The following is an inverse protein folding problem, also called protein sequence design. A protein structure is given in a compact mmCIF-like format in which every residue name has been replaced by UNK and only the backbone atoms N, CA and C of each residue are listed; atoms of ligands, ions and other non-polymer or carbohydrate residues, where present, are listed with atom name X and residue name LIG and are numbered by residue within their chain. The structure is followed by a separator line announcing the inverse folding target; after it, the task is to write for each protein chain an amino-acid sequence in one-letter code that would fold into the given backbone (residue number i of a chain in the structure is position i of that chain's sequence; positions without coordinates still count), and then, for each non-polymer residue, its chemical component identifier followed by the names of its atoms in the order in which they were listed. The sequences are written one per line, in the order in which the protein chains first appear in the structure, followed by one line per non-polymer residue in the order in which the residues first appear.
data_IF_485572187847
#
_entry.id   IF_485572187847
#
_cell.length_a   1.000
_cell.length_b   1.000
_cell.length_c   1.000
_cell.angle_alpha   90.00
_cell.angle_beta   90.00
_cell.angle_gamma   90.00
#
_symmetry.space_group_name_H-M   'P 1'
#
loop_
_entity.id
_entity.type
_entity.pdbx_description
1 polymer ?
#
# COMPACT_ATOMS: atom_id res chain seq x y z
N UNK A 1 9.23 43.49 75.41
CA UNK A 1 9.38 42.31 75.42
C UNK A 1 9.12 41.88 74.47
N UNK A 2 10.19 41.18 73.11
CA UNK A 2 9.92 40.07 72.19
C UNK A 2 8.64 39.46 71.86
N UNK A 3 8.33 39.68 70.40
CA UNK A 3 7.59 39.14 69.37
C UNK A 3 8.54 39.02 68.16
N UNK A 4 9.61 38.33 67.71
CA UNK A 4 9.71 37.47 66.78
C UNK A 4 8.71 37.73 64.80
N UNK A 5 9.26 38.49 63.97
CA UNK A 5 9.02 38.72 62.43
C UNK A 5 9.34 37.28 62.39
N UNK A 6 8.27 36.35 61.87
CA UNK A 6 8.28 35.09 61.54
C UNK A 6 8.14 36.03 59.81
N UNK A 7 9.56 35.86 59.34
CA UNK A 7 9.65 35.90 58.04
C UNK A 7 8.99 34.84 57.44
N UNK A 8 7.97 34.81 56.88
CA UNK A 8 7.42 33.28 56.06
C UNK A 8 7.66 33.65 54.38
N UNK A 9 8.86 32.18 54.33
CA UNK A 9 9.22 31.65 53.61
C UNK A 9 7.93 31.69 52.10
N UNK A 10 7.87 32.64 51.38
CA UNK A 10 6.55 32.47 50.02
C UNK A 10 7.64 31.58 48.62
N UNK A 11 8.50 30.85 49.16
CA UNK A 11 8.68 30.53 48.15
C UNK A 11 8.90 28.28 48.09
N UNK A 12 7.34 28.35 48.67
CA UNK A 12 7.59 26.64 48.96
C UNK A 12 6.46 26.18 47.83
N UNK A 13 5.90 26.78 47.35
CA UNK A 13 5.23 26.80 45.80
C UNK A 13 5.31 26.66 44.61
N UNK A 14 6.62 27.44 43.80
CA UNK A 14 6.92 27.65 42.70
C UNK A 14 7.40 26.56 41.99
N UNK A 15 8.14 25.14 42.91
CA UNK A 15 8.49 23.93 42.01
C UNK A 15 7.57 22.78 41.82
N UNK A 16 6.75 23.10 42.74
CA UNK A 16 5.60 21.62 42.53
C UNK A 16 4.57 22.02 41.03
N UNK A 17 4.01 23.32 40.62
CA UNK A 17 3.62 23.73 39.67
C UNK A 17 4.71 23.06 38.15
N UNK A 18 5.72 23.61 38.27
CA UNK A 18 6.85 22.84 37.33
C UNK A 18 6.56 21.92 36.61
N UNK A 19 6.46 20.58 37.82
CA UNK A 19 7.02 18.89 37.74
C UNK A 19 5.64 18.67 36.90
N UNK A 20 4.47 19.10 37.16
CA UNK A 20 3.22 18.42 36.88
C UNK A 20 2.87 18.60 35.16
N UNK A 21 3.74 19.19 34.59
CA UNK A 21 3.60 19.38 33.16
C UNK A 21 4.96 19.03 32.11
N UNK A 22 6.14 18.91 32.61
CA UNK A 22 6.93 17.99 32.41
C UNK A 22 6.82 16.53 31.55
N UNK A 23 7.25 16.33 30.84
CA UNK A 23 6.80 15.43 29.87
C UNK A 23 8.64 14.94 29.09
N UNK A 24 9.20 14.35 30.02
CA UNK A 24 10.49 14.10 29.32
C UNK A 24 10.95 13.93 27.64
N UNK A 25 10.98 14.47 27.20
CA UNK A 25 11.60 14.10 25.68
C UNK A 25 9.96 14.65 24.96
N UNK A 26 8.90 15.93 25.28
CA UNK A 26 7.81 16.06 25.21
C UNK A 26 7.71 17.55 25.20
N UNK A 27 7.98 18.18 25.99
CA UNK A 27 7.83 19.20 26.93
C UNK A 27 8.49 19.77 27.89
N UNK A 28 9.31 20.88 27.93
CA UNK A 28 10.15 21.46 28.97
C UNK A 28 11.52 21.65 28.33
N UNK A 29 12.35 22.03 29.54
CA UNK A 29 14.10 21.55 29.31
C UNK A 29 14.26 20.22 30.15
N UNK A 30 15.40 19.08 29.62
CA UNK A 30 15.74 17.82 30.30
C UNK A 30 16.51 18.64 31.73
N UNK A 31 16.26 17.46 32.13
CA UNK A 31 16.98 17.46 33.90
C UNK A 31 18.35 17.79 33.87
N UNK A 32 19.04 18.89 34.32
CA UNK A 32 20.11 19.19 34.02
C UNK A 32 20.17 20.02 32.69
N UNK A 33 19.58 20.71 31.84
CA UNK A 33 19.77 21.25 31.08
C UNK A 33 19.08 22.73 31.64
N UNK A 34 19.87 23.97 31.42
CA UNK A 34 19.35 25.35 31.99
C UNK A 34 18.74 26.04 31.05
N UNK A 35 17.22 26.52 30.54
CA UNK A 35 17.12 27.05 29.66
C UNK A 35 17.84 28.21 29.50
N UNK A 36 18.20 28.20 28.04
CA UNK A 36 19.32 30.10 27.73
C UNK A 36 19.01 31.39 28.45
N UNK A 37 20.17 31.96 29.03
CA UNK A 37 19.14 32.91 29.66
C UNK A 37 18.14 33.88 29.27
N UNK A 38 18.19 34.11 28.20
CA UNK A 38 17.12 35.40 27.40
C UNK A 38 15.79 34.43 26.95
N UNK A 39 15.49 32.97 27.13
CA UNK A 39 14.55 32.66 26.73
C UNK A 39 12.96 32.71 27.49
N UNK A 40 11.80 33.55 26.69
CA UNK A 40 10.86 33.54 27.83
C UNK A 40 10.33 32.33 27.89
N UNK A 41 10.43 31.87 29.29
CA UNK A 41 9.91 31.27 29.83
C UNK A 41 7.99 31.43 30.23
N UNK A 42 6.97 30.82 29.57
CA UNK A 42 5.97 30.66 29.13
C UNK A 42 5.34 30.49 30.70
N UNK A 43 5.44 31.78 31.37
CA UNK A 43 4.52 31.74 32.30
C UNK A 43 3.28 31.77 32.34
N UNK A 44 2.10 30.91 32.74
CA UNK A 44 0.90 31.53 32.70
C UNK A 44 1.01 32.86 32.92
N UNK A 45 0.05 33.71 32.76
CA UNK A 45 -0.11 34.96 32.95
C UNK A 45 -0.89 34.84 34.20
N UNK A 46 -1.04 35.19 35.50
CA UNK A 46 -1.75 35.43 37.03
C UNK A 46 -3.31 35.65 36.43
N UNK A 47 -4.17 34.89 36.63
CA UNK A 47 -5.69 35.93 36.47
C UNK A 47 -5.63 37.43 37.30
N UNK A 48 -5.78 38.10 36.96
CA UNK A 48 -6.44 39.51 37.62
C UNK A 48 -7.01 39.22 38.63
N UNK A 49 -6.42 39.83 39.70
CA UNK A 49 -6.96 40.23 40.94
C UNK A 49 -7.62 41.02 40.85
N UNK A 50 -8.92 41.40 41.77
CA UNK A 50 -10.08 42.68 41.94
C UNK A 50 -9.62 44.03 41.80
N UNK A 51 -8.13 43.46 43.14
CA UNK A 51 -7.96 45.08 43.48
C UNK A 51 -6.83 45.37 42.52
N UNK A 52 -6.46 44.76 41.46
CA UNK A 52 -5.85 45.41 40.26
C UNK A 52 -6.71 45.79 39.19
N UNK A 53 -7.71 45.47 39.15
CA UNK A 53 -8.96 45.76 37.55
C UNK A 53 -9.74 47.13 38.24
N UNK A 54 -10.06 46.81 39.88
CA UNK A 54 -10.58 48.19 40.04
C UNK A 54 -10.26 48.38 41.68
N UNK A 55 -9.44 49.22 41.26
CA UNK A 55 -8.93 50.02 42.80
C UNK A 55 -9.70 50.84 43.56
N UNK A 56 -9.63 50.62 44.48
CA UNK A 56 -11.01 51.37 45.32
C UNK A 56 -10.02 53.06 45.65
N UNK A 57 -10.84 54.04 45.42
CA UNK A 57 -10.61 55.19 45.30
C UNK A 57 -9.31 55.76 46.63
N UNK A 58 -8.29 56.59 46.18
CA UNK A 58 -7.76 56.95 47.04
C UNK A 58 -8.26 57.52 48.12
N UNK A 59 -9.24 58.84 48.19
CA UNK A 59 -10.08 59.27 48.80
C UNK A 59 -11.33 59.22 49.21
N UNK A 60 -11.84 58.56 50.19
CA UNK A 60 -13.12 58.22 50.53
C UNK A 60 -13.77 59.12 50.88
N UNK A 61 -13.89 60.38 50.59
CA UNK A 61 -14.93 61.41 51.45
C UNK A 61 -15.11 62.89 49.92
N UNK A 62 -16.59 62.35 49.45
CA UNK A 62 -16.56 63.48 48.35
C UNK A 62 -16.34 64.95 49.15
N UNK A 63 -15.44 65.72 48.91
CA UNK A 63 -15.39 66.86 50.46
C UNK A 63 -16.43 67.71 49.79
N UNK A 64 -17.63 68.01 50.55
CA UNK A 64 -19.09 68.52 50.54
C UNK A 64 -18.89 69.75 50.63
N UNK A 65 -18.19 70.36 49.85
CA UNK A 65 -18.15 72.02 49.61
C UNK A 65 -18.65 72.42 48.00
N UNK A 66 -18.45 71.79 47.09
CA UNK A 66 -19.18 72.15 45.97
C UNK A 66 -19.14 70.85 44.70
N UNK A 67 -19.67 69.56 44.83
CA UNK A 67 -20.08 69.02 44.44
C UNK A 67 -21.07 68.75 43.29
N UNK A 68 -20.95 69.28 41.81
CA UNK A 68 -21.63 69.53 40.96
C UNK A 68 -22.70 67.71 40.99
N UNK A 69 -23.91 67.74 40.85
CA UNK A 69 -24.75 66.64 41.08
C UNK A 69 -23.97 65.26 40.17
N UNK A 70 -23.58 66.12 38.78
CA UNK A 70 -22.88 65.49 37.88
C UNK A 70 -21.98 63.93 38.66
N UNK A 71 -21.01 64.46 39.63
CA UNK A 71 -19.91 64.62 39.81
C UNK A 71 -19.97 63.06 41.28
N UNK A 72 -21.44 63.45 41.71
CA UNK A 72 -22.09 62.24 42.64
C UNK A 72 -22.33 60.91 42.07
N UNK A 73 -23.35 61.42 40.81
CA UNK A 73 -23.71 60.64 39.69
C UNK A 73 -22.14 59.75 39.67
N UNK A 74 -21.37 60.27 39.03
CA UNK A 74 -20.14 59.40 38.64
C UNK A 74 -19.68 58.64 39.71
N UNK A 75 -19.41 59.05 40.55
CA UNK A 75 -19.48 58.70 42.41
C UNK A 75 -19.74 56.64 42.24
N UNK A 76 -21.09 57.32 42.47
CA UNK A 76 -22.19 56.34 42.56
C UNK A 76 -22.08 55.64 41.43
N UNK A 77 -21.90 55.63 39.99
CA UNK A 77 -21.86 54.81 38.99
C UNK A 77 -20.60 54.16 38.82
N UNK A 78 -19.52 54.68 39.37
CA UNK A 78 -18.48 54.01 39.30
C UNK A 78 -17.76 52.76 40.69
N UNK A 79 -18.52 53.27 41.76
CA UNK A 79 -18.86 52.37 43.08
C UNK A 79 -19.96 50.95 42.90
N UNK A 80 -20.80 51.13 41.99
CA UNK A 80 -21.60 49.92 40.94
C UNK A 80 -20.70 49.84 40.22
N UNK A 81 -19.80 50.27 39.24
CA UNK A 81 -19.00 48.91 38.47
C UNK A 81 -17.93 48.26 39.45
N UNK A 82 -17.09 49.09 40.07
CA UNK A 82 -16.80 48.38 41.27
C UNK A 82 -16.99 46.91 41.31
N UNK A 83 -18.08 47.20 42.16
CA UNK A 83 -18.64 46.15 43.02
C UNK A 83 -18.79 44.93 42.11
N UNK A 84 -19.69 45.49 41.05
CA UNK A 84 -19.88 44.01 39.87
C UNK A 84 -18.80 43.60 39.19
N UNK A 85 -17.57 44.60 38.83
CA UNK A 85 -16.07 43.57 38.47
C UNK A 85 -15.69 42.84 39.84
N UNK A 86 -15.93 43.31 40.62
CA UNK A 86 -14.88 42.54 42.32
C UNK A 86 -15.33 41.17 42.38
N UNK A 87 -17.17 41.11 42.17
CA UNK A 87 -17.95 40.26 42.36
C UNK A 87 -17.96 39.10 41.05
N UNK A 88 -17.95 39.62 40.08
CA UNK A 88 -17.68 38.73 38.84
C UNK A 88 -16.38 38.22 38.42
N UNK A 89 -15.07 38.79 38.99
CA UNK A 89 -13.64 37.95 39.59
C UNK A 89 -13.60 36.85 40.16
N UNK A 90 -14.49 37.09 41.50
CA UNK A 90 -14.45 36.03 43.10
C UNK A 90 -15.15 35.37 42.44
N UNK A 91 -16.05 34.76 41.36
CA UNK A 91 -17.42 34.55 40.66
C UNK A 91 -16.81 33.00 39.58
N UNK A 92 -15.74 34.37 39.20
CA UNK A 92 -15.14 33.46 37.55
C UNK A 92 -13.70 32.76 38.76
N UNK A 93 -13.11 33.15 39.58
CA UNK A 93 -12.31 32.09 40.34
C UNK A 93 -12.23 31.46 41.12
N UNK A 94 -13.75 31.47 42.02
CA UNK A 94 -14.18 30.13 42.73
C UNK A 94 -15.01 29.47 42.11
N UNK A 95 -16.33 29.71 41.41
CA UNK A 95 -17.05 28.84 41.14
C UNK A 95 -17.61 28.06 39.86
N UNK A 96 -16.53 28.97 38.85
CA UNK A 96 -16.28 28.72 37.55
C UNK A 96 -15.36 27.00 37.18
N UNK A 97 -14.11 27.19 38.37
CA UNK A 97 -13.29 25.99 37.87
C UNK A 97 -13.86 24.55 38.80
N UNK A 98 -14.95 25.06 39.96
CA UNK A 98 -15.46 24.09 40.72
C UNK A 98 -16.66 23.48 39.36
N UNK A 99 -17.37 24.48 38.96
CA UNK A 99 -18.22 23.39 37.59
C UNK A 99 -17.84 22.62 36.58
N UNK A 100 -17.11 23.90 36.31
CA UNK A 100 -15.74 22.96 35.34
C UNK A 100 -15.23 21.24 35.33
N UNK A 101 -14.52 21.57 36.71
CA UNK A 101 -14.08 20.28 37.08
C UNK A 101 -15.62 19.14 37.52
N UNK A 102 -16.47 19.54 37.65
CA UNK A 102 -17.81 18.85 37.87
C UNK A 102 -18.04 18.36 36.91
N UNK A 103 -18.64 19.33 35.67
CA UNK A 103 -19.01 18.80 34.49
C UNK A 103 -17.70 18.14 33.86
N UNK A 104 -16.54 18.15 33.99
CA UNK A 104 -15.83 17.05 33.12
C UNK A 104 -15.88 15.83 33.84
N UNK A 105 -15.67 15.77 35.38
CA UNK A 105 -16.39 14.98 36.01
C UNK A 105 -17.06 13.96 35.61
N UNK A 106 -18.30 14.40 35.11
CA UNK A 106 -19.79 13.77 34.88
C UNK A 106 -19.37 13.46 33.35
N UNK A 107 -18.73 13.94 32.24
CA UNK A 107 -18.55 13.68 31.34
C UNK A 107 -17.33 12.27 30.96
N UNK A 108 -16.24 12.62 32.16
CA UNK A 108 -15.25 11.26 32.33
C UNK A 108 -16.02 10.16 32.58
N UNK A 109 -17.09 10.10 33.47
CA UNK A 109 -17.76 9.15 34.14
C UNK A 109 -19.15 8.44 33.30
N UNK A 110 -19.41 9.30 31.77
CA UNK A 110 -20.25 8.90 31.00
C UNK A 110 -19.35 7.99 30.19
N UNK A 111 -18.44 8.91 29.60
CA UNK A 111 -17.19 8.22 28.82
C UNK A 111 -16.92 7.01 29.23
N UNK A 112 -16.52 6.55 30.28
CA UNK A 112 -15.96 5.02 31.17
C UNK A 112 -17.27 4.43 31.36
N UNK A 113 -18.72 4.42 31.33
CA UNK A 113 -19.91 3.80 31.38
C UNK A 113 -20.17 3.56 29.47
N UNK A 114 -19.99 4.21 28.79
CA UNK A 114 -20.04 3.87 27.00
C UNK A 114 -19.02 2.98 27.15
N UNK A 115 -17.59 3.27 27.53
CA UNK A 115 -16.50 2.46 26.70
C UNK A 115 -16.72 1.00 28.05
N UNK A 116 -17.48 0.88 28.57
CA UNK A 116 -17.78 -0.16 29.50
C UNK A 116 -18.50 -1.65 29.12
N UNK A 117 -19.70 -0.12 28.45
CA UNK A 117 -20.64 -1.57 27.93
C UNK A 117 -20.47 -1.56 26.17
N UNK A 118 -19.38 -0.70 25.70
CA UNK A 118 -18.98 -1.45 24.21
C UNK A 118 -18.09 -2.59 24.85
N UNK A 119 -17.44 -2.47 25.73
CA UNK A 119 -16.06 -3.58 25.95
C UNK A 119 -16.77 -4.83 26.95
N UNK A 120 -18.36 -4.40 27.03
CA UNK A 120 -19.17 -5.46 27.98
C UNK A 120 -18.73 -7.05 26.91
N UNK A 121 -17.97 -7.96 27.60
CA UNK A 121 -18.52 -9.63 26.65
C UNK A 121 -20.22 -9.39 26.57
N UNK A 122 -20.09 -9.87 25.14
CA UNK A 122 -21.04 -10.35 24.65
C UNK A 122 -22.06 -11.33 25.38
N UNK A 123 -23.49 -11.77 25.63
CA UNK A 123 -24.15 -12.49 26.02
C UNK A 123 -23.73 -13.87 26.21
N UNK A 124 -23.86 -14.84 26.54
CA UNK A 124 -23.65 -16.44 26.40
C UNK A 124 -25.07 -16.33 25.30
N UNK A 125 -26.38 -15.89 25.72
CA UNK A 125 -27.05 -16.14 24.32
C UNK A 125 -26.82 -15.38 23.28
N UNK A 126 -26.28 -14.27 23.13
CA UNK A 126 -25.97 -13.76 21.97
C UNK A 126 -25.04 -14.36 20.97
N UNK A 127 -23.86 -15.09 21.61
CA UNK A 127 -22.87 -15.95 21.63
C UNK A 127 -23.19 -17.00 20.35
N UNK A 128 -24.53 -17.72 21.34
CA UNK A 128 -24.96 -18.85 20.46
C UNK A 128 -26.17 -18.48 19.52
N UNK A 129 -26.75 -17.48 19.92
CA UNK A 129 -27.56 -16.73 18.73
C UNK A 129 -26.82 -16.20 17.28
N UNK A 130 -26.07 -15.56 17.41
CA UNK A 130 -24.89 -15.71 16.32
C UNK A 130 -24.44 -16.34 15.60
N UNK A 131 -24.91 -16.77 14.29
CA UNK A 131 -23.56 -17.70 13.68
C UNK A 131 -22.06 -16.85 13.82
N UNK A 132 -21.21 -17.86 14.00
CA UNK A 132 -19.64 -17.33 14.75
C UNK A 132 -18.75 -17.68 13.46
N UNK A 133 -18.28 -16.54 13.07
CA UNK A 133 -17.20 -16.83 12.08
C UNK A 133 -15.72 -16.46 12.59
N UNK A 134 -15.87 -16.45 13.93
CA UNK A 134 -14.06 -16.17 14.43
C UNK A 134 -13.25 -17.71 14.46
N UNK A 135 -13.58 -18.62 13.98
CA UNK A 135 -12.46 -19.82 14.29
C UNK A 135 -11.91 -19.69 12.62
N UNK A 136 -12.82 -19.31 11.58
CA UNK A 136 -12.32 -19.25 10.53
C UNK A 136 -11.35 -17.96 9.89
N UNK A 137 -11.31 -16.48 10.62
CA UNK A 137 -10.86 -15.62 10.88
C UNK A 137 -9.18 -16.03 12.14
N UNK A 138 -9.59 -16.49 12.86
CA UNK A 138 -8.47 -16.81 14.11
C UNK A 138 -7.40 -17.53 13.52
N UNK A 139 -7.74 -18.66 11.94
CA UNK A 139 -6.49 -19.67 11.75
C UNK A 139 -6.20 -19.03 10.49
N UNK A 140 -6.29 -17.82 10.12
CA UNK A 140 -6.66 -17.02 9.01
C UNK A 140 -4.70 -16.82 8.42
N UNK A 141 -3.97 -16.27 9.42
CA UNK A 141 -2.48 -15.67 9.27
C UNK A 141 -1.67 -15.88 9.81
N UNK A 142 -0.51 -15.98 9.67
CA UNK A 142 0.44 -16.47 8.52
C UNK A 142 -0.06 -18.00 8.36
N UNK A 143 -0.48 -18.82 7.44
CA UNK A 143 -0.25 -19.99 7.58
C UNK A 143 1.11 -20.32 6.65
N UNK A 144 1.72 -21.31 7.69
CA UNK A 144 3.29 -21.80 7.32
C UNK A 144 2.80 -22.99 5.79
N UNK A 145 3.36 -22.55 4.74
CA UNK A 145 3.45 -23.17 3.88
C UNK A 145 4.22 -24.16 3.91
N UNK A 146 4.01 -25.09 4.57
CA UNK A 146 4.62 -26.43 4.30
C UNK A 146 5.27 -27.68 3.69
N UNK A 147 4.50 -26.97 2.10
CA UNK A 147 4.65 -27.58 0.90
C UNK A 147 5.91 -26.53 -0.31
N UNK A 148 6.27 -25.20 0.47
CA UNK A 148 7.09 -24.45 -0.24
C UNK A 148 8.18 -25.10 -1.12
N UNK A 149 8.99 -26.50 -0.72
CA UNK A 149 9.75 -27.12 -1.25
C UNK A 149 9.33 -27.57 -2.39
N UNK A 150 8.33 -28.54 -2.45
CA UNK A 150 7.51 -28.98 -3.10
C UNK A 150 6.89 -28.69 -4.53
N UNK A 151 6.29 -27.47 -4.08
CA UNK A 151 5.66 -26.38 -5.14
C UNK A 151 7.32 -25.73 -6.03
N UNK A 152 8.52 -25.42 -5.12
CA UNK A 152 9.70 -24.84 -5.86
C UNK A 152 10.03 -26.29 -7.03
N UNK A 153 10.12 -27.20 -6.45
CA UNK A 153 10.91 -28.46 -7.67
C UNK A 153 9.91 -28.63 -8.82
N UNK A 154 8.43 -28.40 -8.31
CA UNK A 154 7.46 -28.45 -9.58
C UNK A 154 8.01 -27.82 -10.22
N UNK A 155 7.86 -26.10 -10.13
CA UNK A 155 7.97 -25.10 -11.01
C UNK A 155 9.26 -24.95 -11.85
N UNK A 156 10.56 -25.85 -11.01
CA UNK A 156 11.96 -26.37 -11.76
C UNK A 156 11.66 -27.39 -13.00
N UNK A 157 11.19 -28.51 -12.29
CA UNK A 157 10.25 -29.24 -13.15
C UNK A 157 9.83 -28.99 -14.94
N UNK A 158 8.58 -27.99 -14.47
CA UNK A 158 8.06 -26.99 -15.37
C UNK A 158 8.95 -26.26 -16.41
N UNK A 159 10.03 -25.56 -15.68
CA UNK A 159 10.86 -24.62 -16.53
C UNK A 159 11.85 -25.65 -17.16
N UNK A 160 12.47 -26.77 -16.68
CA UNK A 160 12.91 -27.82 -17.83
C UNK A 160 12.10 -28.05 -18.83
N UNK A 161 10.82 -29.10 -18.86
CA UNK A 161 10.16 -29.32 -19.82
C UNK A 161 10.42 -28.51 -20.84
N UNK A 162 9.39 -27.20 -20.38
CA UNK A 162 9.81 -25.88 -21.08
C UNK A 162 10.34 -25.69 -22.19
N UNK A 163 12.07 -25.56 -21.29
CA UNK A 163 13.28 -25.70 -21.92
C UNK A 163 13.49 -27.11 -23.16
N UNK A 164 12.92 -28.10 -22.89
CA UNK A 164 13.02 -29.12 -23.61
C UNK A 164 12.23 -29.50 -24.52
N UNK A 165 11.12 -28.44 -24.66
CA UNK A 165 10.09 -28.81 -26.05
C UNK A 165 10.52 -27.12 -26.49
N UNK A 166 10.97 -26.61 -26.32
CA UNK A 166 12.03 -24.80 -26.80
C UNK A 166 13.24 -25.89 -28.22
N UNK A 167 13.60 -26.41 -27.40
CA UNK A 167 15.08 -27.28 -28.05
C UNK A 167 14.84 -28.20 -28.92
N UNK A 168 13.39 -28.74 -28.48
CA UNK A 168 12.66 -29.89 -29.71
C UNK A 168 12.46 -29.17 -31.01
N UNK A 169 11.71 -27.78 -30.82
CA UNK A 169 11.34 -27.32 -31.97
C UNK A 169 12.46 -26.85 -32.51
N UNK A 170 13.34 -26.02 -32.35
CA UNK A 170 14.44 -25.59 -32.82
C UNK A 170 15.20 -27.08 -33.26
N UNK A 171 15.52 -28.26 -32.91
CA UNK A 171 15.84 -29.33 -33.39
C UNK A 171 14.54 -29.48 -34.62
N UNK A 172 13.64 -29.62 -34.47
CA UNK A 172 12.76 -29.72 -35.71
C UNK A 172 13.10 -28.64 -37.03
N UNK A 173 13.06 -27.84 -36.60
CA UNK A 173 13.49 -26.44 -37.71
C UNK A 173 14.61 -27.16 -38.62
N UNK A 174 16.04 -27.16 -37.40
CA UNK A 174 17.40 -27.46 -38.05
C UNK A 174 17.20 -28.77 -38.87
N UNK A 175 16.18 -30.22 -38.36
CA UNK A 175 16.05 -31.07 -39.45
C UNK A 175 15.16 -30.62 -41.03
N UNK A 176 14.47 -29.92 -40.45
CA UNK A 176 13.36 -29.51 -42.09
C UNK A 176 14.31 -28.41 -42.68
N UNK A 177 15.24 -27.53 -42.17
CA UNK A 177 16.46 -27.05 -43.04
C UNK A 177 17.42 -27.64 -43.76
N UNK A 178 17.70 -29.21 -42.97
CA UNK A 178 18.63 -30.01 -43.47
C UNK A 178 17.92 -30.71 -44.60
N UNK A 179 16.98 -31.22 -44.75
CA UNK A 179 15.64 -31.59 -45.64
C UNK A 179 15.95 -30.56 -46.94
N UNK A 180 15.57 -29.56 -46.43
CA UNK A 180 15.19 -28.33 -47.69
C UNK A 180 16.48 -27.96 -48.53
N UNK A 181 17.92 -28.74 -47.55
CA UNK A 181 18.95 -28.19 -48.28
C UNK A 181 19.39 -28.40 -49.70
N UNK A 182 18.90 -29.78 -49.55
CA UNK A 182 19.25 -30.09 -51.39
C UNK A 182 18.40 -29.20 -52.92
N UNK A 183 17.43 -28.29 -52.05
CA UNK A 183 17.07 -27.07 -53.01
C UNK A 183 18.05 -26.19 -52.84
N UNK A 184 19.01 -26.01 -51.92
CA UNK A 184 19.66 -24.63 -51.74
C UNK A 184 20.74 -24.57 -52.85
N UNK A 185 20.97 -23.99 -53.68
CA UNK A 185 22.30 -23.25 -53.85
C UNK A 185 23.03 -22.63 -53.60
N UNK A 186 24.54 -24.08 -53.13
CA UNK A 186 25.23 -23.55 -52.25
C UNK A 186 26.86 -23.17 -53.39
N UNK A 187 26.92 -23.30 -54.54
CA UNK A 187 28.08 -23.18 -55.14
C UNK A 187 27.72 -22.52 -56.66
N UNK A 188 28.65 -21.93 -56.95
CA UNK A 188 28.47 -21.43 -58.67
C UNK A 188 27.92 -21.57 -59.79
N UNK A 189 28.48 -22.77 -59.51
CA UNK A 189 27.85 -23.98 -60.60
C UNK A 189 26.03 -24.35 -60.63
N UNK A 190 26.62 -24.49 -59.41
CA UNK A 190 24.57 -25.10 -59.06
C UNK A 190 24.04 -23.45 -59.49
N UNK A 191 24.18 -22.62 -59.17
CA UNK A 191 23.22 -21.30 -59.61
C UNK A 191 23.02 -21.32 -61.17
N UNK A 192 24.10 -21.69 -61.99
CA UNK A 192 23.99 -21.01 -63.60
C UNK A 192 23.04 -22.65 -63.99
N UNK A 193 23.16 -23.75 -63.44
CA UNK A 193 22.30 -25.03 -63.71
C UNK A 193 21.01 -24.48 -63.40
N UNK A 194 20.66 -23.86 -62.21
CA UNK A 194 19.39 -23.44 -62.25
C UNK A 194 18.78 -22.25 -62.81
N UNK A 195 19.71 -21.27 -62.94
CA UNK A 195 19.34 -20.21 -64.06
C UNK A 195 18.79 -20.79 -65.54
N UNK A 196 19.81 -21.84 -66.03
CA UNK A 196 19.51 -22.48 -67.02
C UNK A 196 18.30 -23.38 -67.26
N UNK A 197 18.24 -23.96 -66.18
CA UNK A 197 16.74 -24.80 -66.05
C UNK A 197 15.41 -24.06 -65.61
N UNK A 198 15.47 -22.70 -65.29
CA UNK A 198 14.00 -21.82 -64.92
C UNK A 198 14.04 -20.85 -65.80
N UNK A 199 14.94 -20.27 -66.70
CA UNK A 199 15.30 -19.42 -67.77
C UNK A 199 15.04 -20.10 -69.71
N UNK A 200 15.87 -21.22 -69.26
CA UNK A 200 15.41 -21.91 -70.40
C UNK A 200 13.78 -22.69 -70.69
N UNK A 201 13.52 -22.76 -69.56
CA UNK A 201 12.32 -23.54 -69.62
C UNK A 201 10.95 -22.07 -69.54
N UNK A 202 10.52 -21.06 -70.54
CA UNK A 202 10.50 -20.05 -70.63
C UNK A 202 9.03 -20.57 -70.90
N UNK A 203 7.84 -20.81 -70.51
CA UNK A 203 6.38 -20.51 -70.23
C UNK A 203 6.04 -20.04 -69.35
N UNK A 204 6.48 -17.79 -69.60
CA UNK A 204 6.36 -17.03 -68.85
C UNK A 204 5.03 -17.05 -68.85
N UNK A 205 3.96 -17.26 -69.98
CA UNK A 205 3.00 -16.67 -70.29
C UNK A 205 1.58 -17.79 -69.83
N UNK A 206 1.87 -18.89 -68.93
CA UNK A 206 0.92 -19.58 -68.09
C UNK A 206 0.81 -19.29 -66.49
N UNK A 207 1.11 -17.94 -66.18
CA UNK A 207 1.25 -17.57 -64.79
C UNK A 207 -0.20 -17.19 -63.98
N UNK A 208 -0.85 -17.88 -64.15
CA UNK A 208 -2.40 -17.63 -63.40
C UNK A 208 -2.03 -16.93 -62.15
N UNK A 209 -2.69 -16.18 -61.48
CA UNK A 209 -2.35 -15.01 -60.44
C UNK A 209 -2.55 -16.08 -59.25
N UNK A 210 -1.22 -16.35 -58.51
CA UNK A 210 -0.52 -17.64 -57.48
C UNK A 210 -1.35 -17.22 -56.03
N UNK A 211 -2.96 -17.51 -56.29
CA UNK A 211 -3.97 -17.39 -55.69
C UNK A 211 -4.42 -16.22 -55.64
N UNK A 212 -5.92 -16.19 -55.82
CA UNK A 212 -6.53 -14.74 -55.27
C UNK A 212 -7.24 -15.24 -54.22
N UNK A 213 -8.02 -13.93 -53.35
CA UNK A 213 -8.50 -14.17 -52.43
C UNK A 213 -9.85 -15.14 -52.38
N UNK A 214 -10.47 -14.96 -53.51
CA UNK A 214 -11.44 -16.11 -53.78
C UNK A 214 -11.11 -17.86 -53.94
N UNK A 215 -9.48 -17.74 -54.53
CA UNK A 215 -9.33 -19.02 -54.43
C UNK A 215 -9.05 -19.95 -52.80
N UNK A 216 -8.36 -18.69 -52.10
CA UNK A 216 -8.39 -19.00 -51.00
C UNK A 216 -9.61 -19.36 -49.42
N UNK A 217 -10.65 -18.67 -49.97
CA UNK A 217 -12.21 -18.95 -49.47
C UNK A 217 -13.05 -20.22 -50.33
N UNK A 218 -12.59 -20.46 -51.21
CA UNK A 218 -12.80 -21.69 -51.66
C UNK A 218 -12.29 -22.76 -50.93
N UNK A 219 -11.34 -22.57 -50.86
CA UNK A 219 -10.28 -23.82 -50.22
C UNK A 219 -10.84 -23.92 -48.64
N UNK A 220 -11.10 -22.73 -48.19
CA UNK A 220 -11.42 -22.68 -46.58
C UNK A 220 -13.47 -22.77 -46.40
N UNK A 221 -13.83 -22.47 -47.30
CA UNK A 221 -15.07 -21.84 -47.38
C UNK A 221 -16.28 -23.42 -47.67
N UNK A 222 -15.71 -23.74 -49.00
CA UNK A 222 -16.31 -25.38 -49.44
C UNK A 222 -15.38 -26.60 -49.21
N UNK A 223 -16.17 -27.35 -48.50
CA UNK A 223 -15.24 -28.90 -48.62
C UNK A 223 -14.80 -29.55 -49.69
N UNK A 224 -15.22 -28.96 -51.21
CA UNK A 224 -14.57 -29.55 -52.50
C UNK A 224 -12.86 -29.22 -52.50
N UNK A 225 -11.91 -29.48 -51.60
CA UNK A 225 -10.73 -29.92 -51.41
C UNK A 225 -10.66 -30.89 -52.91
N UNK A 226 -10.11 -30.85 -53.55
CA UNK A 226 -9.89 -31.66 -54.58
C UNK A 226 -9.02 -32.60 -54.00
N UNK A 227 -9.57 -34.02 -54.49
CA UNK A 227 -9.51 -35.32 -53.85
C UNK A 227 -7.70 -35.34 -53.48
N UNK A 228 -7.14 -34.68 -54.93
CA UNK A 228 -5.55 -35.14 -54.74
C UNK A 228 -4.68 -34.05 -53.67
N UNK A 229 -5.49 -33.19 -53.14
CA UNK A 229 -5.21 -32.20 -52.21
C UNK A 229 -5.50 -32.58 -51.01
N UNK A 230 -6.81 -33.40 -50.85
CA UNK A 230 -6.85 -33.90 -49.29
C UNK A 230 -5.94 -34.97 -49.26
N UNK A 231 -5.55 -35.91 -49.90
CA UNK A 231 -4.29 -37.02 -49.89
C UNK A 231 -3.24 -36.11 -49.34
N UNK A 232 -2.87 -35.48 -50.10
CA UNK A 232 -1.44 -34.96 -49.45
C UNK A 232 -1.65 -33.77 -48.08
N UNK A 233 -2.85 -33.44 -48.25
CA UNK A 233 -2.37 -32.63 -46.97
C UNK A 233 -3.38 -33.92 -45.57
N UNK A 234 -3.79 -34.73 -45.80
CA UNK A 234 -3.53 -36.11 -44.77
C UNK A 234 -2.09 -36.73 -44.65
N UNK A 235 -1.72 -37.08 -45.76
CA UNK A 235 -0.04 -37.58 -45.83
C UNK A 235 0.38 -36.50 -44.77
N UNK A 236 0.70 -34.97 -45.28
CA UNK A 236 1.25 -34.22 -44.20
C UNK A 236 0.89 -34.35 -42.82
N UNK A 237 -0.12 -34.32 -42.74
CA UNK A 237 -0.81 -34.42 -41.18
C UNK A 237 -0.42 -35.82 -40.48
N UNK A 238 -0.79 -36.89 -41.31
CA UNK A 238 -0.25 -38.58 -40.70
C UNK A 238 1.55 -37.92 -40.67
N UNK A 239 2.16 -37.69 -41.52
CA UNK A 239 3.47 -37.62 -41.31
C UNK A 239 3.66 -37.01 -39.72
N UNK A 240 3.04 -35.39 -39.69
CA UNK A 240 3.40 -34.83 -38.79
C UNK A 240 3.13 -35.00 -37.33
N UNK A 241 1.90 -36.52 -37.27
CA UNK A 241 1.35 -37.42 -36.17
C UNK A 241 2.56 -38.18 -35.50
N UNK A 242 3.11 -39.21 -36.56
CA UNK A 242 3.71 -39.99 -36.68
C UNK A 242 5.26 -39.77 -36.46
N UNK A 243 5.68 -38.41 -36.30
CA UNK A 243 6.98 -37.06 -36.48
C UNK A 243 7.93 -38.00 -37.13
N UNK A 244 7.68 -38.28 -38.52
CA UNK A 244 8.39 -38.05 -39.77
C UNK A 244 8.46 -36.65 -40.29
N UNK A 245 8.78 -36.29 -41.16
CA UNK A 245 9.30 -35.16 -41.64
C UNK A 245 8.84 -35.20 -42.99
N UNK A 246 7.46 -34.08 -43.49
CA UNK A 246 7.07 -34.32 -44.53
C UNK A 246 7.36 -34.99 -46.05
N UNK A 247 6.94 -36.15 -46.42
CA UNK A 247 7.25 -37.24 -47.44
C UNK A 247 7.97 -38.27 -47.16
N UNK A 248 8.24 -39.20 -45.98
CA UNK A 248 8.67 -40.01 -45.44
C UNK A 248 10.35 -40.09 -44.82
N UNK A 249 10.74 -39.41 -44.56
CA UNK A 249 12.00 -38.20 -44.00
C UNK A 249 12.08 -38.52 -42.50
N UNK A 250 13.18 -39.12 -42.15
CA UNK A 250 13.35 -39.62 -41.05
C UNK A 250 13.09 -38.08 -40.05
N UNK A 251 12.29 -38.58 -38.54
CA UNK A 251 12.38 -37.71 -37.60
C UNK A 251 13.25 -36.96 -37.07
N UNK A 252 12.73 -36.38 -35.90
CA UNK A 252 13.79 -36.20 -35.00
C UNK A 252 14.18 -37.01 -33.71
N UNK A 253 13.10 -37.91 -33.79
CA UNK A 253 12.79 -39.07 -32.57
C UNK A 253 13.88 -39.94 -33.43
N UNK A 254 13.94 -40.56 -34.90
CA UNK A 254 14.33 -41.05 -35.58
C UNK A 254 16.09 -40.85 -35.38
N UNK A 255 16.32 -39.68 -35.95
CA UNK A 255 17.79 -39.55 -36.41
C UNK A 255 18.67 -39.53 -34.48
N UNK A 256 17.92 -39.28 -33.34
CA UNK A 256 18.58 -39.39 -32.05
C UNK A 256 18.50 -40.49 -31.97
N UNK A 257 17.91 -41.17 -32.24
CA UNK A 257 17.95 -42.97 -32.22
C UNK A 257 19.42 -43.56 -32.77
N UNK A 258 19.44 -43.36 -33.94
CA UNK A 258 20.01 -43.67 -34.81
C UNK A 258 21.75 -42.57 -34.26
N UNK A 259 21.69 -41.62 -33.80
CA UNK A 259 22.98 -40.77 -33.70
C UNK A 259 23.31 -41.68 -31.84
N UNK A 260 22.22 -41.96 -31.11
CA UNK A 260 22.56 -42.56 -29.72
C UNK A 260 23.12 -43.76 -29.77
N UNK A 261 23.07 -44.66 -30.98
CA UNK A 261 23.69 -46.31 -31.24
C UNK A 261 25.00 -45.69 -31.95
N UNK A 262 24.59 -44.96 -32.63
CA UNK A 262 26.51 -44.55 -33.32
C UNK A 262 27.22 -44.34 -32.12
N UNK A 263 26.79 -43.39 -31.04
CA UNK A 263 28.08 -43.13 -29.86
C UNK A 263 28.66 -44.15 -29.04
N UNK A 264 27.16 -44.90 -29.28
CA UNK A 264 27.80 -45.81 -28.06
C UNK A 264 27.96 -47.39 -29.01
N UNK A 265 28.34 -47.40 -29.90
CA UNK A 265 29.20 -48.39 -30.89
C UNK A 265 30.70 -47.93 -30.80
N UNK A 266 31.18 -46.29 -30.81
CA UNK A 266 31.92 -45.74 -30.90
C UNK A 266 32.93 -46.00 -29.54
N UNK A 267 32.39 -45.94 -28.95
CA UNK A 267 32.88 -45.87 -26.94
C UNK A 267 33.05 -47.76 -26.93
N UNK A 268 32.49 -48.60 -27.15
CA UNK A 268 33.01 -50.35 -26.91
C UNK A 268 33.79 -50.36 -27.95
#
# INVERSE_FOLDING_TARGET
MSSTLQRATRFGSYQSRRAEAYVKGKSGYDEGFLPPRSSPTRFPKSAPTADLTAPQPKTTKITNGHTSIYSKWKYEESDRRRRYMSEHIKHEAEERPKKFAQDRERMMRQKTIRDNLLNAPESRAELLSLPSIERTIADEYPLLDNNKNARANKRLQNRRKNESIKNEIVLHQFLNIHHNSAGYVTTLKGLDTLLESTIGSANYLDVVPKHTLTDLAMQAGHGAFSYGKVNQVEADIDDQIMGTAAGGRPGVMEVSQILSTKTSSLQS
#
